data_IF_394641643415
#
_entry.id   IF_394641643415
#
_cell.length_a   1.000
_cell.length_b   1.000
_cell.length_c   1.000
_cell.angle_alpha   90.00
_cell.angle_beta   90.00
_cell.angle_gamma   90.00
#
_symmetry.space_group_name_H-M   'P 1'
#
loop_
_entity.id
_entity.type
_entity.pdbx_description
1 polymer ?
#
# COMPACT_ATOMS: atom_id res chain seq x y z
N UNK A 1 -1.84 -14.41 24.49
CA UNK A 1 -2.31 -12.82 23.70
C UNK A 1 -1.45 -12.07 24.46
N UNK A 2 -1.25 -10.88 23.45
CA UNK A 2 -0.73 -9.85 24.01
C UNK A 2 -1.23 -8.80 24.29
N UNK A 3 -1.04 -7.71 25.34
CA UNK A 3 -2.10 -7.05 25.98
C UNK A 3 -1.07 -6.00 25.42
N UNK A 4 -2.33 -4.58 24.70
CA UNK A 4 -1.93 -3.48 24.83
C UNK A 4 -2.78 -2.10 25.02
N UNK A 5 -2.32 -0.89 25.39
CA UNK A 5 -3.19 -0.41 26.21
C UNK A 5 -2.89 1.34 25.34
N UNK A 6 -4.30 1.68 25.07
CA UNK A 6 -3.62 2.99 23.91
C UNK A 6 -4.82 4.39 24.85
N UNK A 7 -4.66 5.04 24.80
CA UNK A 7 -5.66 6.16 24.96
C UNK A 7 -6.44 6.49 23.94
N UNK A 8 -7.45 6.82 23.44
CA UNK A 8 -8.36 7.05 22.81
C UNK A 8 -9.67 8.50 23.28
N UNK A 9 -9.56 8.86 22.58
CA UNK A 9 -10.59 10.14 22.81
C UNK A 9 -12.14 9.25 23.56
N UNK A 10 -12.89 10.17 24.04
CA UNK A 10 -14.36 9.90 24.51
C UNK A 10 -15.19 9.42 23.84
N UNK A 11 -14.88 10.68 23.17
CA UNK A 11 -16.30 10.35 21.68
C UNK A 11 -15.59 9.24 20.85
N UNK A 12 -14.76 9.05 20.72
CA UNK A 12 -13.92 7.43 19.55
C UNK A 12 -14.64 6.35 20.46
N UNK A 13 -14.48 6.31 22.05
CA UNK A 13 -14.10 5.18 22.57
C UNK A 13 -15.92 4.81 22.57
N UNK A 14 -16.31 5.75 22.81
CA UNK A 14 -18.22 5.80 22.68
C UNK A 14 -18.90 5.31 21.90
N UNK A 15 -18.19 6.11 20.53
CA UNK A 15 -18.96 5.45 19.42
C UNK A 15 -18.46 4.32 18.68
N UNK A 16 -17.13 3.38 19.06
CA UNK A 16 -16.99 2.30 19.20
C UNK A 16 -17.31 1.33 19.75
N UNK A 17 -17.97 1.59 21.12
CA UNK A 17 -18.68 0.54 21.81
C UNK A 17 -19.67 0.50 21.37
N UNK A 18 -20.59 1.60 20.83
CA UNK A 18 -21.65 1.46 20.40
C UNK A 18 -21.75 0.55 19.38
N UNK A 19 -21.14 0.96 18.19
CA UNK A 19 -21.37 0.40 17.11
C UNK A 19 -20.74 -1.20 17.07
N UNK A 20 -20.17 -1.72 17.67
CA UNK A 20 -19.36 -2.85 17.89
C UNK A 20 -20.03 -3.92 18.96
N UNK A 21 -21.24 -3.35 19.64
CA UNK A 21 -21.65 -3.85 21.20
C UNK A 21 -21.51 -5.19 21.10
N UNK A 22 -21.98 -5.73 20.23
CA UNK A 22 -22.34 -7.29 19.92
C UNK A 22 -21.57 -8.26 19.66
N UNK A 23 -20.01 -7.79 19.61
CA UNK A 23 -18.58 -8.24 18.90
C UNK A 23 -18.25 -8.04 19.33
N UNK A 24 -17.15 -8.89 19.16
CA UNK A 24 -15.87 -9.19 19.82
C UNK A 24 -14.69 -8.10 19.79
N UNK A 25 -14.81 -7.00 20.19
CA UNK A 25 -14.04 -5.12 20.16
C UNK A 25 -12.81 -6.01 20.04
N UNK A 26 -12.16 -6.45 20.99
CA UNK A 26 -10.55 -7.12 20.74
C UNK A 26 -10.09 -7.59 19.09
N UNK A 27 -11.05 -8.57 18.52
CA UNK A 27 -10.72 -8.96 17.78
C UNK A 27 -11.05 -7.71 16.58
N UNK A 28 -11.87 -6.93 16.88
CA UNK A 28 -11.75 -5.91 15.65
C UNK A 28 -10.76 -4.89 15.39
N UNK A 29 -10.61 -4.59 17.17
CA UNK A 29 -9.30 -3.88 16.91
C UNK A 29 -8.00 -4.53 15.93
N UNK A 30 -7.51 -5.80 16.75
CA UNK A 30 -6.67 -6.33 16.05
C UNK A 30 -7.01 -6.93 13.98
N UNK A 31 -8.19 -6.59 13.94
CA UNK A 31 -8.26 -6.62 12.33
C UNK A 31 -7.67 -5.40 11.90
N UNK A 32 -8.36 -4.11 12.53
CA UNK A 32 -8.23 -2.77 12.13
C UNK A 32 -6.42 -2.52 11.85
N UNK A 33 -5.83 -3.37 13.32
CA UNK A 33 -4.08 -3.22 13.32
C UNK A 33 -3.80 -4.22 11.83
N UNK A 34 -3.67 -5.27 12.08
CA UNK A 34 -3.24 -5.85 10.66
C UNK A 34 -3.91 -5.20 9.69
N UNK A 35 -4.65 -4.63 9.20
CA UNK A 35 -5.09 -3.56 7.91
C UNK A 35 -4.24 -2.63 7.64
N UNK A 36 -4.09 -1.76 8.84
CA UNK A 36 -3.22 -0.83 9.22
C UNK A 36 -1.69 -1.39 8.57
N UNK A 37 -1.27 -2.27 9.02
CA UNK A 37 0.05 -2.39 9.06
C UNK A 37 0.42 -2.94 7.14
N UNK A 38 -0.52 -3.86 6.57
CA UNK A 38 -0.45 -4.55 5.44
C UNK A 38 -0.68 -2.90 4.25
N UNK A 39 -1.31 -2.02 4.92
CA UNK A 39 -1.07 -0.53 4.06
C UNK A 39 -0.10 -0.15 4.10
N UNK A 40 0.57 -0.10 4.95
CA UNK A 40 1.78 0.17 5.25
C UNK A 40 3.11 -0.13 4.54
N UNK A 41 2.76 -1.61 4.78
CA UNK A 41 3.81 -2.24 4.23
C UNK A 41 3.88 -2.39 2.12
N UNK A 42 2.57 -2.26 1.86
CA UNK A 42 2.10 -2.40 0.70
C UNK A 42 2.84 -0.76 -0.21
N UNK A 43 2.68 0.06 0.38
CA UNK A 43 3.55 1.63 0.60
C UNK A 43 4.52 1.27 0.53
N UNK A 44 5.27 0.92 1.13
CA UNK A 44 6.93 0.17 1.27
C UNK A 44 7.20 -0.25 0.35
N UNK A 45 6.69 -1.49 -0.21
CA UNK A 45 6.72 -2.48 -1.79
C UNK A 45 6.67 -1.65 -2.63
N UNK A 46 5.72 -0.90 -3.06
CA UNK A 46 5.35 -0.43 -4.05
C UNK A 46 6.75 0.98 -4.38
N UNK A 47 7.15 1.64 -3.44
CA UNK A 47 8.30 2.64 -3.48
C UNK A 47 9.68 1.61 -3.65
N UNK A 48 10.07 0.78 -2.95
CA UNK A 48 11.10 -0.16 -3.49
C UNK A 48 10.91 -0.71 -4.63
N UNK A 49 9.73 -0.79 -5.35
CA UNK A 49 9.42 -1.50 -6.77
C UNK A 49 9.89 -0.30 -7.70
N UNK A 50 9.66 1.34 -7.36
CA UNK A 50 9.87 2.20 -7.99
C UNK A 50 11.16 2.44 -8.41
N UNK A 51 11.99 2.60 -7.24
CA UNK A 51 13.03 2.70 -6.50
C UNK A 51 13.86 1.66 -7.43
N UNK A 52 13.32 0.31 -7.72
CA UNK A 52 14.39 -0.64 -8.59
C UNK A 52 14.41 -0.08 -10.25
N UNK A 53 13.28 -0.02 -10.63
CA UNK A 53 13.01 0.45 -12.27
C UNK A 53 13.55 2.15 -12.09
N UNK A 54 13.60 2.85 -11.29
CA UNK A 54 14.54 3.94 -11.76
C UNK A 54 15.98 3.50 -11.55
N UNK A 55 16.32 3.28 -10.95
CA UNK A 55 18.13 2.48 -10.59
C UNK A 55 18.47 1.60 -11.92
N UNK A 56 17.39 0.95 -12.28
CA UNK A 56 17.47 -0.10 -13.52
C UNK A 56 17.56 1.00 -14.48
N UNK A 57 16.87 2.34 -14.86
CA UNK A 57 16.68 3.26 -15.72
C UNK A 57 17.90 4.12 -16.07
N UNK A 58 18.45 4.55 -15.34
CA UNK A 58 19.96 5.01 -14.80
C UNK A 58 20.82 4.51 -15.89
N UNK A 59 20.76 3.01 -16.16
CA UNK A 59 22.07 2.07 -17.29
C UNK A 59 21.10 1.14 -18.56
N UNK A 60 19.57 1.89 -18.83
CA UNK A 60 18.88 1.15 -19.89
C UNK A 60 19.48 2.31 -20.80
N UNK A 61 19.17 1.84 -22.28
CA UNK A 61 19.46 1.77 -23.43
C UNK A 61 18.59 2.93 -24.06
N UNK A 62 18.93 3.88 -24.34
CA UNK A 62 18.27 5.10 -24.59
C UNK A 62 18.21 4.88 -26.35
N UNK A 63 17.18 4.31 -26.70
CA UNK A 63 16.51 4.60 -27.60
C UNK A 63 15.86 6.01 -28.50
N UNK A 64 16.26 6.73 -29.74
CA UNK A 64 15.68 7.22 -30.25
C UNK A 64 14.12 7.51 -30.64
N UNK A 65 13.19 8.87 -30.81
CA UNK A 65 11.85 8.50 -30.76
C UNK A 65 11.99 8.33 -32.33
N UNK A 66 12.70 8.53 -33.36
CA UNK A 66 12.28 7.78 -34.62
C UNK A 66 12.86 6.32 -34.53
N UNK A 67 13.74 5.71 -34.00
CA UNK A 67 13.75 4.50 -33.88
C UNK A 67 12.76 3.38 -33.40
N UNK A 68 12.16 3.83 -31.96
CA UNK A 68 10.39 4.17 -31.70
C UNK A 68 9.44 3.96 -32.75
N UNK A 69 9.42 5.05 -33.28
CA UNK A 69 8.66 5.02 -34.34
C UNK A 69 8.36 4.08 -35.67
N UNK A 70 9.69 4.22 -36.40
CA UNK A 70 10.51 2.91 -37.15
C UNK A 70 9.41 1.80 -36.65
N UNK A 71 9.75 0.71 -35.88
CA UNK A 71 9.55 -0.40 -34.90
C UNK A 71 7.67 -0.35 -34.94
N UNK A 72 7.20 0.50 -34.60
CA UNK A 72 5.45 0.90 -34.60
C UNK A 72 5.10 0.53 -35.76
N UNK A 73 5.79 1.41 -36.74
CA UNK A 73 5.04 0.52 -37.84
C UNK A 73 5.23 -0.37 -38.31
N UNK A 74 6.29 -0.89 -38.57
CA UNK A 74 6.98 -2.30 -39.27
C UNK A 74 6.07 -3.15 -38.64
N UNK A 75 5.60 -3.66 -37.68
CA UNK A 75 4.77 -4.21 -36.76
C UNK A 75 3.26 -3.97 -36.41
N UNK A 76 2.89 -3.21 -37.18
CA UNK A 76 1.34 -2.99 -37.26
C UNK A 76 0.94 -3.47 -38.54
N UNK A 77 -0.32 -4.28 -38.89
CA UNK A 77 -0.35 -4.83 -40.17
C UNK A 77 -1.60 -3.90 -40.38
#
# INVERSE_FOLDING_TARGET
MATVNYSVPDDVRDAFNKTFKNQNRSAVVAELMREAVERVERKQRGREAIDRILARHANAPVLSSEEIAATRKDGRP
#
